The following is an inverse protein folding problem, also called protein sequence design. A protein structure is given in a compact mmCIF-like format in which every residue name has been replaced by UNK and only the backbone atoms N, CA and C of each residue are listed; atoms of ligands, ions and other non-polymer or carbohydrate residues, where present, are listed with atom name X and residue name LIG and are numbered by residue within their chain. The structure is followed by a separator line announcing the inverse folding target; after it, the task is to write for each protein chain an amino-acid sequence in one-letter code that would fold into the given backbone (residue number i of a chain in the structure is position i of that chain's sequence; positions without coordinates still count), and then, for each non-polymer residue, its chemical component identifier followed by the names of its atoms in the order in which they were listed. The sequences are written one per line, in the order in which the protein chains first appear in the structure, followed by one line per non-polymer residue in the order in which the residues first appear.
data_IF_062931693846
#
_entry.id   IF_062931693846
#
_cell.length_a   1.000
_cell.length_b   1.000
_cell.length_c   1.000
_cell.angle_alpha   90.00
_cell.angle_beta   90.00
_cell.angle_gamma   90.00
#
_symmetry.space_group_name_H-M   'P 1'
#
loop_
_entity.id
_entity.type
_entity.pdbx_description
1 polymer ?
#
# COMPACT_ATOMS: atom_id res chain seq x y z
N UNK A 1 -3.13 6.21 -2.32
CA UNK A 1 -1.64 5.95 -2.16
C UNK A 1 -1.37 4.86 -1.18
N UNK A 2 -0.51 3.71 -1.67
CA UNK A 2 -0.43 1.80 -1.22
C UNK A 2 1.18 2.13 -0.75
N UNK A 3 1.63 1.94 0.39
CA UNK A 3 2.71 1.94 0.75
C UNK A 3 3.31 0.91 1.54
N UNK A 4 4.53 0.23 1.86
CA UNK A 4 4.84 -0.96 2.46
C UNK A 4 4.94 0.16 4.10
N UNK A 5 4.99 -0.26 5.04
CA UNK A 5 4.78 0.14 6.44
C UNK A 5 6.55 0.49 6.94
N UNK A 6 7.40 -1.20 6.17
CA UNK A 6 8.72 -0.73 6.58
C UNK A 6 9.32 0.04 5.71
N UNK A 7 8.58 0.91 4.74
CA UNK A 7 9.83 1.99 4.11
C UNK A 7 8.92 3.31 4.74
N UNK A 8 7.73 3.14 4.89
CA UNK A 8 6.93 4.27 6.04
C UNK A 8 7.81 4.78 7.08
N UNK A 9 8.50 3.65 7.76
CA UNK A 9 9.16 3.98 9.06
C UNK A 9 10.61 3.79 9.11
N UNK A 10 11.57 3.53 7.66
CA UNK A 10 12.53 3.48 7.76
C UNK A 10 12.89 4.96 6.89
N UNK A 11 13.25 5.89 8.03
CA UNK A 11 13.52 7.30 8.20
C UNK A 11 14.71 7.90 7.39
N UNK A 12 15.14 7.13 6.09
CA UNK A 12 16.69 6.89 5.49
C UNK A 12 16.49 6.62 3.85
N UNK A 13 15.48 6.32 3.79
CA UNK A 13 15.08 5.80 2.12
C UNK A 13 15.12 6.34 0.94
N UNK A 14 15.90 7.00 -0.11
CA UNK A 14 15.43 8.05 -1.14
C UNK A 14 13.62 7.40 -1.49
N UNK A 15 13.07 6.03 -1.48
CA UNK A 15 11.67 5.84 -1.73
C UNK A 15 10.57 5.79 -0.81
N UNK A 16 11.14 6.73 0.24
CA UNK A 16 9.93 7.66 1.38
C UNK A 16 8.86 7.85 0.43
N UNK A 17 7.74 7.58 1.38
CA UNK A 17 6.59 8.98 0.52
C UNK A 17 6.73 10.12 1.15
N UNK A 18 7.27 10.86 0.44
CA UNK A 18 7.49 11.77 0.26
C UNK A 18 6.76 12.89 -0.34
N UNK A 19 5.26 12.02 -0.45
CA UNK A 19 4.04 13.43 -1.00
C UNK A 19 2.95 12.06 -1.20
N UNK A 20 2.02 12.88 -1.47
CA UNK A 20 0.87 12.61 -2.51
C UNK A 20 -0.31 13.40 -2.77
N UNK A 21 -1.21 12.51 -3.62
CA UNK A 21 -2.09 14.10 -4.04
C UNK A 21 -3.33 14.03 -3.17
N UNK A 22 -3.40 15.62 -3.17
CA UNK A 22 -4.87 15.76 -2.26
C UNK A 22 -6.15 15.09 -2.45
N UNK A 23 -6.70 14.53 -1.30
CA UNK A 23 -7.87 13.86 -1.31
C UNK A 23 -7.68 12.25 -1.69
N UNK A 24 -6.25 11.77 -1.87
CA UNK A 24 -5.96 10.25 -1.50
C UNK A 24 -5.73 10.18 0.04
N UNK A 25 -6.56 8.39 0.36
CA UNK A 25 -6.41 8.56 2.17
C UNK A 25 -5.16 7.21 1.33
N UNK A 26 -3.86 7.04 2.27
CA UNK A 26 -3.09 6.17 3.00
C UNK A 26 -3.41 5.25 3.10
N UNK A 27 -4.17 4.24 2.76
CA UNK A 27 -3.95 2.58 2.64
C UNK A 27 -1.97 1.66 2.64
N UNK A 28 -1.88 1.69 3.70
CA UNK A 28 -0.68 0.87 3.34
C UNK A 28 -0.80 -0.70 3.09
N UNK A 29 -0.33 -1.07 1.53
CA UNK A 29 -0.18 -2.20 1.00
C UNK A 29 0.25 -3.27 1.66
N UNK A 30 1.38 -3.08 2.42
CA UNK A 30 1.94 -4.12 3.48
C UNK A 30 0.80 -4.49 4.39
N UNK A 31 -0.04 -4.16 4.50
CA UNK A 31 -0.85 -4.44 5.66
C UNK A 31 -1.71 -4.92 5.32
N UNK A 32 -2.16 -5.07 3.83
CA UNK A 32 -3.14 -5.65 2.88
C UNK A 32 -2.80 -7.53 2.84
N UNK A 33 -1.68 -7.27 1.59
CA UNK A 33 -1.09 -8.85 1.58
C UNK A 33 0.53 -8.97 1.48
N UNK A 34 1.05 -10.26 1.31
CA UNK A 34 2.53 -10.00 0.69
C UNK A 34 2.61 -10.08 -0.29
N UNK A 35 4.16 -10.11 -0.65
CA UNK A 35 4.69 -9.22 -1.80
C UNK A 35 4.61 -10.80 -2.52
N UNK A 36 4.16 -10.45 -4.22
CA UNK A 36 4.75 -11.81 -5.08
C UNK A 36 6.34 -12.68 -4.94
N UNK A 37 6.29 -13.71 -4.93
CA UNK A 37 7.80 -14.09 -4.46
C UNK A 37 8.85 -13.33 -5.61
N UNK A 38 8.10 -13.35 -6.64
CA UNK A 38 9.20 -12.80 -7.74
C UNK A 38 9.72 -11.81 -7.68
N UNK A 39 8.99 -10.75 -6.82
CA UNK A 39 9.15 -9.10 -6.95
C UNK A 39 9.93 -9.50 -5.63
N UNK A 40 10.04 -10.14 -4.41
CA UNK A 40 10.76 -9.97 -3.32
C UNK A 40 12.18 -10.43 -3.96
N UNK A 41 12.45 -11.54 -4.55
CA UNK A 41 13.33 -12.03 -5.03
C UNK A 41 14.02 -10.90 -6.13
N UNK A 42 13.52 -10.24 -7.01
CA UNK A 42 13.90 -9.34 -7.62
C UNK A 42 14.69 -7.96 -6.70
N UNK A 43 14.01 -7.69 -5.52
CA UNK A 43 14.23 -6.63 -4.37
C UNK A 43 15.44 -7.01 -4.03
N UNK A 44 15.63 -8.25 -3.80
CA UNK A 44 16.90 -8.42 -3.09
C UNK A 44 18.03 -8.59 -4.24
N UNK A 45 17.82 -8.49 -4.84
CA UNK A 45 19.26 -8.08 -5.84
C UNK A 45 19.44 -6.89 -5.90
N UNK A 46 18.24 -6.03 -5.84
CA UNK A 46 18.43 -4.47 -6.15
C UNK A 46 18.88 -4.10 -4.25
N UNK A 47 19.40 -4.51 -4.11
CA UNK A 47 19.76 -4.35 -2.30
C UNK A 47 18.73 -3.24 -2.00
N UNK A 48 17.75 -3.49 -1.77
CA UNK A 48 16.16 -2.46 -1.76
C UNK A 48 16.02 -2.46 0.13
N UNK A 49 15.95 -1.92 0.67
CA UNK A 49 15.68 -1.93 2.26
C UNK A 49 14.16 -2.94 2.53
N UNK A 50 14.42 -3.55 2.96
CA UNK A 50 13.22 -3.82 4.23
C UNK A 50 11.88 -3.69 3.64
N UNK A 51 11.72 -4.57 3.07
CA UNK A 51 9.93 -5.80 2.91
C UNK A 51 9.48 -5.65 4.39
N UNK A 52 8.07 -4.95 4.42
CA UNK A 52 7.56 -5.70 5.77
C UNK A 52 7.19 -7.10 5.64
N UNK A 53 7.54 -7.44 7.19
CA UNK A 53 7.25 -9.09 7.65
C UNK A 53 6.29 -8.87 8.60
N UNK A 54 5.53 -7.85 8.95
CA UNK A 54 4.88 -7.90 10.20
C UNK A 54 3.53 -8.67 9.39
N UNK A 55 2.18 -8.31 10.47
CA UNK A 55 0.81 -9.46 10.17
C UNK A 55 0.25 -8.50 8.59
N UNK A 56 -0.67 -9.31 8.33
CA UNK A 56 -0.98 -9.04 6.96
C UNK A 56 -2.62 -9.92 6.90
N UNK A 57 -3.67 -8.61 6.12
CA UNK A 57 -5.23 -9.53 5.98
C UNK A 57 -5.14 -10.98 5.46
N UNK A 58 -4.39 -10.78 4.34
CA UNK A 58 -4.47 -12.08 3.64
C UNK A 58 -3.26 -12.43 3.30
N UNK A 59 -2.99 -13.94 3.18
CA UNK A 59 -1.69 -14.35 2.27
C UNK A 59 -1.94 -15.25 1.34
N UNK A 60 -0.74 -15.07 0.57
CA UNK A 60 -0.49 -16.58 -0.85
C UNK A 60 -0.61 -17.55 -0.42
N UNK A 61 -1.46 -18.31 -0.99
CA UNK A 61 -1.21 -19.68 -0.85
C UNK A 61 -0.42 -20.63 -2.09
N UNK A 62 0.13 -21.70 -1.90
CA UNK A 62 1.06 -22.24 -2.92
C UNK A 62 0.48 -22.14 -4.60
N UNK A 63 -0.78 -21.58 -4.81
CA UNK A 63 -0.83 -21.57 -5.98
C UNK A 63 -1.43 -20.00 -6.69
N UNK A 64 -0.90 -19.08 -5.65
CA UNK A 64 -0.80 -17.59 -6.04
C UNK A 64 -2.16 -16.97 -5.62
N UNK A 65 -3.13 -17.58 -4.82
CA UNK A 65 -4.36 -16.86 -4.72
C UNK A 65 -4.30 -16.82 -2.96
N UNK A 66 -5.08 -15.66 -2.97
CA UNK A 66 -5.66 -14.33 -1.89
C UNK A 66 -6.26 -15.63 -0.80
N UNK A 67 -5.84 -15.97 0.52
CA UNK A 67 -5.99 -16.33 1.61
C UNK A 67 -6.41 -15.62 2.99
N UNK A 68 -7.57 -14.87 3.39
CA UNK A 68 -7.77 -14.61 4.71
C UNK A 68 -6.94 -15.22 5.77
N UNK A 69 -6.36 -14.16 6.51
CA UNK A 69 -5.82 -14.73 7.44
C UNK A 69 -6.84 -14.39 8.57
N UNK A 70 -7.64 -13.23 8.87
CA UNK A 70 -8.47 -13.37 10.06
C UNK A 70 -10.23 -13.14 9.26
N UNK A 71 -10.74 -13.32 10.05
CA UNK A 71 -12.24 -13.66 9.93
C UNK A 71 -12.85 -12.19 9.10
N UNK A 72 -12.43 -11.26 9.83
CA UNK A 72 -12.38 -9.65 9.31
C UNK A 72 -12.14 -9.36 8.19
N UNK A 73 -10.94 -9.99 7.48
CA UNK A 73 -10.26 -9.44 6.21
C UNK A 73 -10.76 -8.61 5.66
N UNK A 74 -12.24 -9.79 5.01
CA UNK A 74 -13.22 -9.22 3.76
C UNK A 74 -13.78 -7.77 4.33
N UNK A 75 -14.16 -7.85 5.54
CA UNK A 75 -15.06 -7.10 5.81
C UNK A 75 -14.00 -5.62 5.86
N UNK A 76 -12.97 -5.72 6.39
CA UNK A 76 -12.10 -4.57 6.85
C UNK A 76 -11.49 -4.30 4.82
N UNK A 77 -11.41 -5.26 4.24
CA UNK A 77 -10.90 -4.46 2.79
C UNK A 77 -12.13 -4.09 2.05
N UNK A 78 -13.33 -4.18 2.29
CA UNK A 78 -14.29 -3.89 1.43
C UNK A 78 -14.61 -2.32 2.52
N UNK A 79 -14.54 -2.58 3.94
CA UNK A 79 -14.38 -0.90 4.31
C UNK A 79 -13.25 -0.02 3.47
N UNK A 80 -12.17 -0.56 3.30
CA UNK A 80 -11.05 0.38 2.53
C UNK A 80 -11.30 0.29 1.40
N UNK A 81 -11.70 -0.16 0.63
CA UNK A 81 -12.10 0.07 -0.74
C UNK A 81 -13.61 -0.73 -1.24
N UNK A 82 -14.81 0.15 -1.13
CA UNK A 82 -15.90 0.24 -1.38
C UNK A 82 -16.24 -0.66 -2.44
N UNK A 83 -17.25 -1.82 -2.48
CA UNK A 83 -17.21 -2.57 -3.91
C UNK A 83 -18.39 -1.65 -4.75
N UNK A 84 -19.23 -0.59 -3.95
CA UNK A 84 -20.43 -0.01 -4.97
C UNK A 84 -19.41 1.38 -5.51
N UNK A 85 -18.41 1.92 -5.25
CA UNK A 85 -17.43 2.79 -5.72
C UNK A 85 -16.46 2.39 -6.44
N UNK A 86 -16.31 3.33 -7.60
CA UNK A 86 -15.14 3.65 -8.37
C UNK A 86 -13.97 4.25 -7.53
N UNK A 87 -13.02 3.79 -7.53
CA UNK A 87 -11.79 3.49 -6.81
C UNK A 87 -10.38 3.48 -7.18
N UNK A 88 -10.05 4.81 -7.02
CA UNK A 88 -8.79 5.10 -8.22
C UNK A 88 -7.45 4.38 -7.12
N UNK A 89 -6.42 4.00 -7.38
CA UNK A 89 -5.34 3.63 -6.86
C UNK A 89 -4.30 4.26 -7.22
N UNK A 90 -3.50 4.64 -6.76
CA UNK A 90 -1.84 5.42 -6.62
C UNK A 90 -1.04 5.09 -5.63
N UNK A 91 0.07 4.95 -6.11
CA UNK A 91 1.36 4.48 -5.35
C UNK A 91 2.56 5.51 -5.85
N UNK A 92 3.89 5.41 -5.18
CA UNK A 92 5.06 6.11 -5.98
C UNK A 92 5.39 5.60 -7.35
N UNK A 93 4.82 4.96 -8.16
CA UNK A 93 5.18 4.81 -9.29
C UNK A 93 4.30 3.67 -10.17
N UNK A 94 3.52 3.61 -9.45
CA UNK A 94 2.05 2.33 -10.36
C UNK A 94 1.75 0.96 -9.86
N UNK A 95 3.57 0.47 -9.33
CA UNK A 95 3.30 -0.67 -9.05
C UNK A 95 2.41 -1.37 -7.83
N UNK A 96 2.29 -1.18 -7.03
CA UNK A 96 1.75 -1.61 -5.78
C UNK A 96 -0.32 -1.15 -6.57
N UNK A 97 0.08 -0.23 -6.51
CA UNK A 97 -1.49 -0.14 -7.19
C UNK A 97 -2.26 -0.87 -8.24
N UNK A 98 -0.86 -1.16 -8.71
CA UNK A 98 -0.87 -2.62 -9.61
C UNK A 98 -1.37 -3.92 -8.91
N UNK A 99 -0.51 -4.16 -8.08
CA UNK A 99 -1.01 -5.22 -7.39
C UNK A 99 -2.23 -5.08 -6.67
N UNK A 100 -2.57 -4.39 -5.99
CA UNK A 100 -3.80 -4.17 -5.17
C UNK A 100 -5.09 -3.89 -5.82
N UNK A 101 -5.18 -3.59 -7.10
CA UNK A 101 -6.43 -4.27 -8.12
C UNK A 101 -5.97 -5.07 -8.75
N UNK A 102 -4.84 -6.02 -8.85
CA UNK A 102 -4.75 -7.29 -9.26
C UNK A 102 -5.38 -8.11 -8.01
N UNK A 103 -5.33 -8.19 -6.64
CA UNK A 103 -5.87 -8.54 -5.62
C UNK A 103 -7.31 -8.35 -5.01
N UNK A 104 -7.86 -7.02 -5.37
CA UNK A 104 -9.15 -6.49 -5.16
C UNK A 104 -9.74 -7.43 -6.80
N UNK A 105 -9.54 -7.49 -7.88
CA UNK A 105 -10.34 -8.46 -8.78
C UNK A 105 -10.07 -9.32 -8.29
N UNK A 106 -9.23 -10.51 -7.99
CA UNK A 106 -9.38 -11.74 -7.76
C UNK A 106 -9.84 -12.17 -6.67
N UNK A 107 -10.20 -11.18 -5.44
CA UNK A 107 -11.01 -11.05 -4.61
C UNK A 107 -12.41 -10.51 -4.66
N UNK A 108 -12.85 -10.44 -6.05
CA UNK A 108 -14.51 -10.10 -6.54
C UNK A 108 -15.06 -8.75 -6.26
N UNK A 109 -13.81 -8.04 -6.87
CA UNK A 109 -14.30 -6.37 -7.28
C UNK A 109 -14.11 -6.76 -8.26
N UNK A 110 -15.11 -5.73 -9.67
CA UNK A 110 -15.26 -5.32 -10.82
C UNK A 110 -14.20 -4.28 -11.00
N UNK A 111 -13.18 -4.99 -11.77
CA UNK A 111 -11.96 -4.56 -12.62
C UNK A 111 -12.58 -3.12 -13.47
N UNK A 112 -13.79 -2.84 -13.87
CA UNK A 112 -13.98 -1.56 -14.45
C UNK A 112 -14.37 -0.49 -13.44
N UNK A 113 -14.48 -0.84 -12.44
CA UNK A 113 -14.47 -0.08 -11.66
C UNK A 113 -13.48 0.63 -10.78
N UNK A 114 -12.15 -0.08 -10.80
CA UNK A 114 -10.36 0.36 -10.01
C UNK A 114 -9.90 0.59 -11.37
N UNK A 115 -9.44 1.88 -10.91
CA UNK A 115 -8.54 2.39 -11.61
C UNK A 115 -6.93 2.60 -11.40
N UNK A 116 -6.13 2.06 -11.83
CA UNK A 116 -4.55 2.75 -11.51
C UNK A 116 -4.47 4.11 -12.06
N UNK A 117 -3.86 4.85 -11.79
CA UNK A 117 -3.79 6.52 -11.73
C UNK A 117 -2.35 6.71 -12.19
N UNK A 118 -1.46 5.30 -12.09
CA UNK A 118 -0.22 6.10 -12.34
C UNK A 118 0.78 6.40 -11.21
N UNK A 119 1.67 6.77 -10.45
CA UNK A 119 2.72 7.38 -9.83
C UNK A 119 2.43 8.93 -9.22
N UNK A 120 2.52 8.85 -7.84
CA UNK A 120 2.57 10.09 -7.40
C UNK A 120 4.24 10.90 -8.27
N UNK A 121 4.99 10.21 -8.21
CA UNK A 121 6.60 10.42 -8.63
C UNK A 121 7.17 11.33 -9.99
N UNK A 122 6.05 10.71 -10.65
CA UNK A 122 4.91 11.75 -11.98
C UNK A 122 4.19 12.24 -11.99
N UNK A 123 3.24 12.92 -10.95
CA UNK A 123 2.61 14.00 -11.00
C UNK A 123 2.82 15.19 -10.84
N UNK A 124 2.70 16.02 -12.14
CA UNK A 124 2.50 17.26 -12.33
C UNK A 124 1.73 17.97 -12.01
N UNK A 125 0.49 18.24 -11.30
CA UNK A 125 -0.29 18.27 -10.63
C UNK A 125 -0.07 19.39 -9.64
N UNK A 126 -0.96 20.40 -9.09
CA UNK A 126 -0.92 21.46 -8.17
C UNK A 126 -1.35 21.16 -6.87
N UNK A 127 -2.17 19.88 -6.76
CA UNK A 127 -2.77 19.34 -5.65
C UNK A 127 -1.84 18.20 -4.65
N UNK A 128 -0.36 18.81 -4.80
CA UNK A 128 0.51 18.00 -3.89
C UNK A 128 0.37 18.34 -2.75
N UNK A 129 0.12 17.09 -1.47
CA UNK A 129 0.69 17.20 -0.02
C UNK A 129 1.76 16.97 -0.49
N UNK A 130 3.27 17.76 0.39
CA UNK A 130 4.42 17.24 0.74
C UNK A 130 4.04 16.71 2.55
N UNK A 131 4.83 15.61 2.38
CA UNK A 131 5.44 14.48 4.04
C UNK A 131 6.75 15.18 3.76
N UNK A 132 7.34 15.58 3.57
CA UNK A 132 8.90 15.98 3.83
C UNK A 132 9.65 17.33 3.58
N UNK A 133 10.06 17.99 5.03
CA UNK A 133 10.58 19.12 4.99
C UNK A 133 12.69 19.09 4.38
N UNK A 134 12.91 19.36 3.78
CA UNK A 134 14.21 19.55 3.68
C UNK A 134 14.85 20.75 3.98
N UNK A 135 15.32 20.70 4.39
CA UNK A 135 16.57 21.25 5.17
C UNK A 135 18.00 21.20 4.99
N UNK A 136 18.88 21.53 4.09
CA UNK A 136 20.03 21.17 3.50
C UNK A 136 20.09 19.82 3.21
N UNK A 137 21.12 19.44 3.40
CA UNK A 137 20.76 17.98 3.32
C UNK A 137 19.77 16.68 4.49
N UNK A 138 19.42 17.30 5.41
CA UNK A 138 18.71 16.67 6.52
C UNK A 138 17.34 16.47 5.76
N UNK A 139 17.12 15.27 5.56
CA UNK A 139 15.10 15.34 5.55
C UNK A 139 14.47 15.29 7.05
N UNK A 140 13.46 15.86 6.94
CA UNK A 140 12.34 15.81 8.35
C UNK A 140 11.46 15.10 7.47
N UNK A 141 10.66 14.42 7.97
CA UNK A 141 9.03 13.42 7.50
C UNK A 141 8.16 14.24 8.49
N UNK A 142 6.99 14.64 7.54
CA UNK A 142 6.29 15.35 8.50
C UNK A 142 4.67 14.18 8.63
N UNK A 143 4.99 13.34 9.42
CA UNK A 143 3.60 12.30 8.79
C UNK A 143 2.54 12.91 9.22
N UNK A 144 2.49 13.77 10.15
CA UNK A 144 1.11 14.40 10.85
C UNK A 144 0.18 14.98 9.52
N UNK A 145 1.18 14.88 8.18
CA UNK A 145 0.21 15.50 7.12
C UNK A 145 -0.38 14.23 6.64
N UNK A 146 -0.15 13.08 6.84
CA UNK A 146 -0.88 11.82 6.12
C UNK A 146 -1.67 11.56 7.35
N UNK A 147 -3.08 11.51 6.72
CA UNK A 147 -4.32 10.17 7.74
C UNK A 147 -4.16 9.12 6.51
N UNK A 148 -3.21 8.15 7.44
CA UNK A 148 -3.08 6.62 6.93
C UNK A 148 -4.25 5.42 7.55
N UNK A 149 -4.92 4.58 7.20
CA UNK A 149 -5.59 3.16 7.56
C UNK A 149 -4.25 2.58 8.31
N UNK A 150 -4.47 2.28 9.83
CA UNK A 150 -3.92 1.82 10.08
C UNK A 150 -4.52 0.41 10.70
N UNK A 151 -4.19 -1.24 10.89
CA UNK A 151 -5.49 -2.22 11.31
C UNK A 151 -4.55 -2.87 12.38
N UNK A 152 -5.44 -2.56 13.25
CA UNK A 152 -5.39 -3.35 14.98
C UNK A 152 -5.67 -4.82 15.10
N UNK A 153 -4.15 -5.39 13.98
CA UNK A 153 -4.13 -6.81 13.68
C UNK A 153 -4.14 -7.86 15.20
N UNK A 154 -3.82 -7.34 16.55
CA UNK A 154 -4.05 -7.51 17.36
C UNK A 154 -5.28 -8.39 18.51
N UNK A 155 -6.59 -7.28 17.45
CA UNK A 155 -7.98 -7.14 17.98
C UNK A 155 -8.92 -8.42 17.00
N UNK A 156 -8.16 -8.72 15.60
CA UNK A 156 -8.35 -9.64 14.93
C UNK A 156 -8.79 -11.08 15.29
N UNK A 157 -9.68 -11.40 14.78
CA UNK A 157 -9.94 -12.99 14.87
C UNK A 157 -9.11 -14.11 13.72
N UNK A 158 -7.96 -14.92 14.08
CA UNK A 158 -7.08 -15.86 13.71
C UNK A 158 -8.45 -16.80 12.63
N UNK A 159 -7.78 -17.10 11.51
CA UNK A 159 -8.28 -18.00 11.01
C UNK A 159 -7.61 -18.99 11.24
N UNK A 160 -7.69 -20.44 11.54
CA UNK A 160 -6.67 -21.50 11.73
C UNK A 160 -6.53 -22.36 11.12
#
# INVERSE_FOLDING_TARGET
MLMDSATWENKGGERELTGFVEGFEVVPYAYLTEFPQEYVDQKKNENVFGLYKGKTLFSLDKDGNYVANYKESMDILEYLFPKDKFIFIMCGAGGYANFTKQMLVSLGWDKEKIYNVGGYWNYEGNHSVSTVNKNGSKIKYDFWKVNYHNIDFDNLTKIK
#
